data_IF_788443122954
#
_entry.id   IF_788443122954
#
_cell.length_a   1.000
_cell.length_b   1.000
_cell.length_c   1.000
_cell.angle_alpha   90.00
_cell.angle_beta   90.00
_cell.angle_gamma   90.00
#
_symmetry.space_group_name_H-M   'P 1'
#
loop_
_entity.id
_entity.type
_entity.pdbx_description
1 polymer ?
#
# COMPACT_ATOMS: atom_id res chain seq x y z
N UNK A 1 -8.86 -5.00 -7.51
CA UNK A 1 -8.06 -6.32 -7.76
C UNK A 1 -8.14 -6.95 -6.80
N UNK A 2 -8.24 -8.37 -6.92
CA UNK A 2 -8.29 -9.20 -6.24
C UNK A 2 -7.38 -10.41 -5.60
N UNK A 3 -7.03 -10.37 -4.49
CA UNK A 3 -5.36 -11.04 -3.95
C UNK A 3 -5.56 -12.22 -4.13
N UNK A 4 -5.36 -12.87 -5.48
CA UNK A 4 -5.34 -14.62 -5.49
C UNK A 4 -5.14 -15.04 -4.61
N UNK A 5 -4.35 -15.05 -3.27
CA UNK A 5 -3.34 -16.25 -2.36
C UNK A 5 -4.58 -15.85 -1.55
N UNK A 6 -5.72 -15.47 -1.68
CA UNK A 6 -6.59 -15.22 -0.50
C UNK A 6 -7.53 -16.90 -0.62
N UNK A 7 -7.90 -17.45 1.12
CA UNK A 7 -9.30 -18.32 0.60
C UNK A 7 -10.57 -18.20 0.13
N UNK A 8 -10.36 -19.07 -0.71
CA UNK A 8 -11.72 -18.99 -0.93
C UNK A 8 -13.03 -18.54 -0.52
N UNK A 9 -13.46 -17.57 -1.49
CA UNK A 9 -14.51 -16.45 -0.60
C UNK A 9 -14.51 -15.47 -0.01
N UNK A 10 -13.35 -14.96 -0.14
CA UNK A 10 -12.61 -13.95 0.45
C UNK A 10 -12.01 -12.98 -0.85
N UNK A 11 -13.05 -12.88 -1.49
CA UNK A 11 -12.66 -12.34 -3.14
C UNK A 11 -13.09 -10.95 -2.90
N UNK A 12 -12.51 -10.36 -1.76
CA UNK A 12 -12.84 -8.47 -1.46
C UNK A 12 -11.49 -7.96 -2.51
N UNK A 13 -11.93 -6.18 -2.89
CA UNK A 13 -11.12 -5.83 -3.79
C UNK A 13 -9.75 -5.48 -2.57
N UNK A 14 -8.68 -4.95 -3.22
CA UNK A 14 -7.30 -4.77 -3.11
C UNK A 14 -7.58 -3.23 -2.62
N UNK A 15 -6.59 -2.63 -1.95
CA UNK A 15 -6.30 -1.28 -2.07
C UNK A 15 -4.68 -1.40 -2.41
N UNK A 16 -4.01 -0.96 -2.83
CA UNK A 16 -2.74 -0.63 -3.59
C UNK A 16 -2.06 0.91 -3.12
N UNK A 17 -0.99 1.16 -2.52
CA UNK A 17 -0.57 2.39 -1.97
C UNK A 17 0.75 2.56 -2.54
N UNK A 18 1.25 3.12 -3.30
CA UNK A 18 2.54 3.81 -3.82
C UNK A 18 2.63 5.06 -3.78
N UNK A 19 4.31 5.69 -3.52
CA UNK A 19 4.92 6.50 -3.46
C UNK A 19 5.56 6.80 -5.14
N UNK A 20 5.27 7.97 -5.26
CA UNK A 20 6.20 8.53 -6.44
C UNK A 20 7.03 9.45 -5.97
N UNK A 21 8.47 8.96 -6.34
CA UNK A 21 9.74 9.64 -6.15
C UNK A 21 10.67 10.14 -7.53
N UNK A 22 10.19 11.87 -7.84
CA UNK A 22 10.07 12.14 -9.18
C UNK A 22 11.87 12.17 -9.83
N UNK A 23 12.62 12.46 -8.13
CA UNK A 23 13.98 12.63 -8.69
C UNK A 23 14.64 11.56 -9.55
N UNK A 24 13.92 10.39 -8.86
CA UNK A 24 15.13 8.87 -9.23
C UNK A 24 13.65 8.66 -10.27
N UNK A 25 12.98 8.58 -10.79
CA UNK A 25 12.13 8.45 -11.26
C UNK A 25 11.07 6.93 -10.65
N UNK A 26 10.96 7.23 -9.66
CA UNK A 26 10.77 5.35 -9.10
C UNK A 26 9.76 5.28 -8.60
N UNK A 27 8.99 4.48 -8.57
CA UNK A 27 7.54 4.12 -7.89
C UNK A 27 7.85 3.08 -6.77
N UNK A 28 7.77 3.56 -5.68
CA UNK A 28 7.60 2.84 -4.70
C UNK A 28 6.45 1.89 -3.79
N UNK A 29 6.05 0.98 -3.83
CA UNK A 29 5.14 0.23 -3.28
C UNK A 29 5.43 0.10 -1.66
N UNK A 30 4.25 1.14 -1.31
CA UNK A 30 4.16 1.44 0.16
C UNK A 30 3.43 0.28 1.24
N UNK A 31 2.38 -0.29 0.43
CA UNK A 31 1.45 -1.55 0.97
C UNK A 31 0.45 -1.52 -0.03
N UNK A 32 0.17 -3.13 0.52
CA UNK A 32 -1.04 -3.58 -0.17
C UNK A 32 -1.32 -3.83 0.67
N UNK A 33 -3.11 -4.35 0.76
CA UNK A 33 -4.26 -5.06 2.10
C UNK A 33 -5.60 -4.90 1.14
N UNK A 34 -6.11 -5.77 1.55
CA UNK A 34 -7.22 -6.04 1.17
C UNK A 34 -8.68 -5.07 1.98
N UNK A 35 -9.72 -4.84 1.10
CA UNK A 35 -10.56 -3.87 1.30
C UNK A 35 -11.19 -4.07 2.93
N UNK A 36 -11.56 -5.42 2.95
CA UNK A 36 -12.11 -5.82 4.34
C UNK A 36 -10.91 -5.95 5.44
N UNK A 37 -9.91 -5.48 5.56
CA UNK A 37 -8.77 -5.83 6.34
C UNK A 37 -8.70 -4.31 7.18
N UNK A 38 -8.67 -3.43 6.88
CA UNK A 38 -8.65 -1.68 7.10
C UNK A 38 -9.65 -1.00 6.45
N UNK A 39 -10.30 -0.32 6.70
CA UNK A 39 -10.98 1.13 5.86
C UNK A 39 -9.65 2.19 5.19
N UNK A 40 -9.23 2.97 6.68
CA UNK A 40 -8.45 3.60 6.02
C UNK A 40 -7.42 3.96 6.15
N UNK A 41 -5.96 4.66 5.99
CA UNK A 41 -4.79 4.80 6.35
C UNK A 41 -4.62 5.88 7.11
N UNK A 42 -4.21 5.94 9.10
CA UNK A 42 -4.36 7.26 9.49
C UNK A 42 -3.00 8.11 8.71
N UNK A 43 -2.85 9.44 8.60
CA UNK A 43 -1.99 10.24 8.01
C UNK A 43 -0.76 9.81 8.60
N UNK A 44 -0.13 9.42 10.00
CA UNK A 44 0.76 9.38 10.62
C UNK A 44 1.19 8.47 9.99
N UNK A 45 0.61 7.06 9.81
CA UNK A 45 1.01 5.86 9.18
C UNK A 45 1.90 6.21 7.71
N UNK A 46 0.96 6.59 7.38
CA UNK A 46 1.40 6.86 5.85
C UNK A 46 3.27 8.05 5.53
N UNK A 47 2.85 8.76 6.35
CA UNK A 47 4.34 9.56 6.75
C UNK A 47 5.11 8.48 7.25
N UNK A 48 5.28 7.59 8.63
CA UNK A 48 6.00 6.49 8.61
C UNK A 48 6.85 5.85 7.62
N UNK A 49 5.05 5.01 7.11
CA UNK A 49 5.87 4.49 5.63
C UNK A 49 7.41 5.50 4.63
N UNK A 50 6.45 6.65 4.54
CA UNK A 50 7.62 7.16 3.46
C UNK A 50 9.13 7.43 4.03
N UNK A 51 8.55 7.70 5.58
CA UNK A 51 10.10 8.10 6.24
C UNK A 51 11.49 6.41 6.41
N UNK A 52 9.99 5.83 6.22
CA UNK A 52 11.07 4.51 6.02
C UNK A 52 11.79 4.07 5.13
N UNK A 53 11.61 5.04 4.16
CA UNK A 53 11.97 4.81 2.69
C UNK A 53 13.11 5.94 2.25
N UNK A 54 14.65 5.32 2.54
CA UNK A 54 15.81 5.49 2.85
C UNK A 54 16.22 6.61 1.28
N UNK A 55 15.06 7.78 1.18
CA UNK A 55 15.47 8.17 0.30
C UNK A 55 16.62 9.59 0.02
N UNK A 56 17.62 9.65 0.65
CA UNK A 56 18.65 10.62 0.84
C UNK A 56 18.18 12.20 1.51
#
# INVERSE_FOLDING_TARGET
MAIGSKVKGKSGGARVITYLFFETETVYLLTIYDKGEKADLKPHELKDMIDSLDLG
#
